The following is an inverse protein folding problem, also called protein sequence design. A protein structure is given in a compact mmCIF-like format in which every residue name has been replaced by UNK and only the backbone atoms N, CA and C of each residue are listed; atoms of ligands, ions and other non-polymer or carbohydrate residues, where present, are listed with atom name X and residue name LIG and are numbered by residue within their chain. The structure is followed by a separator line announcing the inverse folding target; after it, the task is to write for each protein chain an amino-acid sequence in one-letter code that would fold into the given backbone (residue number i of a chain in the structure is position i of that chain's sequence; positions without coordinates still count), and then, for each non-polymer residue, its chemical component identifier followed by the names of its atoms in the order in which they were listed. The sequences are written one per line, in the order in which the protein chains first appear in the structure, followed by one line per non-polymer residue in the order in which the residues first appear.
data_IF_080402034595
#
_entry.id   IF_080402034595
#
_cell.length_a   1.000
_cell.length_b   1.000
_cell.length_c   1.000
_cell.angle_alpha   90.00
_cell.angle_beta   90.00
_cell.angle_gamma   90.00
#
_symmetry.space_group_name_H-M   'P 1'
#
loop_
_entity.id
_entity.type
_entity.pdbx_description
1 polymer ?
#
# COMPACT_ATOMS: atom_id res chain seq x y z
N UNK A 1 -8.97 -13.37 3.80
CA UNK A 1 -9.72 -13.44 2.50
C UNK A 1 -10.98 -13.79 2.27
N UNK A 2 -11.05 -14.76 1.42
CA UNK A 2 -12.12 -15.32 1.13
C UNK A 2 -13.26 -15.79 2.11
N UNK A 3 -13.01 -16.20 3.18
CA UNK A 3 -13.76 -16.00 4.31
C UNK A 3 -14.45 -15.19 4.43
N UNK A 4 -13.88 -13.65 4.84
CA UNK A 4 -14.48 -12.12 4.59
C UNK A 4 -15.35 -12.02 3.73
N UNK A 5 -15.19 -12.77 2.81
CA UNK A 5 -15.77 -12.52 1.43
C UNK A 5 -17.02 -13.42 0.61
N UNK A 6 -17.37 -14.20 1.75
CA UNK A 6 -18.36 -15.40 1.17
C UNK A 6 -18.07 -16.14 0.62
N UNK A 7 -16.67 -16.11 0.24
CA UNK A 7 -15.77 -17.61 -0.82
C UNK A 7 -15.41 -16.44 -1.94
N UNK A 8 -16.04 -15.65 -2.64
CA UNK A 8 -15.98 -14.53 -3.87
C UNK A 8 -14.20 -14.23 -4.05
N UNK A 9 -14.07 -13.36 -2.90
CA UNK A 9 -12.73 -13.03 -3.13
C UNK A 9 -12.55 -11.26 -3.13
N UNK A 10 -11.64 -10.88 -3.56
CA UNK A 10 -11.46 -9.01 -3.13
C UNK A 10 -11.70 -8.79 -4.35
N UNK A 11 -12.48 -7.59 -4.69
CA UNK A 11 -12.48 -7.21 -5.98
C UNK A 11 -11.54 -5.99 -6.65
N UNK A 12 -10.84 -5.37 -5.21
CA UNK A 12 -9.70 -4.59 -5.43
C UNK A 12 -8.86 -4.84 -4.40
N UNK A 13 -7.44 -4.64 -5.18
CA UNK A 13 -6.44 -4.74 -4.33
C UNK A 13 -5.30 -3.80 -4.16
N UNK A 14 -5.13 -2.91 -3.40
CA UNK A 14 -4.06 -1.75 -3.78
C UNK A 14 -3.09 -2.64 -2.80
N UNK A 15 -1.77 -2.95 -3.88
CA UNK A 15 -0.58 -3.79 -3.13
C UNK A 15 0.80 -2.39 -3.60
N UNK A 16 1.11 -2.14 -2.40
CA UNK A 16 2.57 -1.58 -1.90
C UNK A 16 3.75 -2.41 -1.82
N UNK A 17 3.55 -3.56 -1.76
CA UNK A 17 4.26 -5.24 -1.36
C UNK A 17 5.27 -5.75 -1.95
N UNK A 18 4.29 -5.72 -3.02
CA UNK A 18 4.65 -6.83 -4.00
C UNK A 18 5.35 -8.42 -3.50
N UNK A 19 6.01 -9.04 -4.58
CA UNK A 19 6.46 -10.15 -4.05
C UNK A 19 5.26 -11.57 -3.33
N UNK A 20 5.49 -11.80 -2.76
CA UNK A 20 4.61 -13.19 -2.28
C UNK A 20 3.21 -12.60 -1.63
N UNK A 21 3.24 -11.46 -1.16
CA UNK A 21 1.79 -10.83 -0.95
C UNK A 21 1.01 -10.42 -1.94
N UNK A 22 1.52 -10.02 -3.39
CA UNK A 22 0.63 -10.55 -4.47
C UNK A 22 0.52 -11.59 -5.53
N UNK A 23 1.49 -12.23 -5.07
CA UNK A 23 1.30 -13.56 -5.51
C UNK A 23 0.19 -14.32 -4.78
N UNK A 24 -0.12 -14.23 -3.50
CA UNK A 24 -1.22 -14.62 -2.65
C UNK A 24 -2.23 -13.66 -2.82
N UNK A 25 -2.67 -12.36 -2.96
CA UNK A 25 -3.68 -11.80 -3.66
C UNK A 25 -4.19 -12.15 -4.79
N UNK A 26 -3.13 -12.41 -5.67
CA UNK A 26 -3.89 -12.94 -6.74
C UNK A 26 -4.64 -13.54 -7.01
N UNK A 27 -4.19 -14.88 -6.06
CA UNK A 27 -4.78 -16.07 -5.76
C UNK A 27 -6.11 -16.02 -5.43
N UNK A 28 -6.55 -15.11 -4.60
CA UNK A 28 -7.75 -14.69 -3.26
C UNK A 28 -8.55 -13.80 -3.82
N UNK A 29 -8.12 -13.34 -5.05
CA UNK A 29 -8.98 -11.46 -5.80
C UNK A 29 -10.29 -12.74 -6.30
N UNK A 30 -11.54 -11.84 -6.51
CA UNK A 30 -12.36 -12.11 -7.39
C UNK A 30 -12.42 -11.89 -9.07
N UNK A 31 -13.98 -12.52 -9.33
CA UNK A 31 -13.97 -12.20 -10.96
C UNK A 31 -13.74 -11.22 -11.43
N UNK A 32 -13.01 -10.42 -12.49
CA UNK A 32 -12.75 -8.79 -12.83
C UNK A 32 -12.53 -8.37 -11.87
N UNK A 33 -11.65 -8.69 -10.59
CA UNK A 33 -10.89 -7.82 -9.78
C UNK A 33 -9.70 -7.16 -10.95
N UNK A 34 -9.50 -5.95 -9.84
CA UNK A 34 -8.60 -4.88 -9.94
C UNK A 34 -7.26 -5.39 -8.95
N UNK A 35 -6.25 -4.88 -9.67
CA UNK A 35 -5.03 -5.55 -8.81
C UNK A 35 -4.09 -4.41 -9.32
N UNK A 36 -4.19 -3.22 -8.06
CA UNK A 36 -3.34 -1.94 -8.27
C UNK A 36 -1.51 -2.12 -7.69
N UNK A 37 -1.37 -2.15 -8.77
CA UNK A 37 0.68 -2.04 -8.22
C UNK A 37 1.14 -1.00 -8.31
N UNK A 38 1.60 -0.56 -6.89
CA UNK A 38 1.74 0.47 -5.91
C UNK A 38 3.12 0.76 -6.28
N UNK A 39 3.73 -0.30 -5.30
CA UNK A 39 5.62 -0.69 -5.02
C UNK A 39 6.02 -1.80 -4.98
N UNK A 40 6.82 -2.11 -4.21
CA UNK A 40 7.69 -3.25 -4.14
C UNK A 40 8.24 -3.04 -3.11
N UNK A 41 7.86 -3.22 -2.11
CA UNK A 41 8.28 -2.94 -0.44
C UNK A 41 8.71 -4.29 0.22
N UNK A 42 8.58 -5.45 -0.47
CA UNK A 42 9.32 -6.71 -0.20
C UNK A 42 10.89 -6.77 -0.69
N UNK A 43 11.34 -6.18 -1.25
CA UNK A 43 12.28 -6.23 -2.59
C UNK A 43 11.99 -7.30 -3.41
N UNK A 44 11.13 -7.95 -4.03
CA UNK A 44 10.79 -8.43 -5.12
C UNK A 44 10.15 -7.88 -5.84
N UNK A 45 9.86 -7.94 -6.97
CA UNK A 45 9.18 -7.55 -8.08
C UNK A 45 8.63 -8.95 -8.57
N UNK A 46 7.29 -9.20 -8.51
CA UNK A 46 7.11 -10.34 -9.16
C UNK A 46 6.26 -10.48 -10.50
N UNK A 47 6.17 -11.57 -11.02
CA UNK A 47 6.06 -12.31 -12.58
C UNK A 47 4.58 -12.18 -12.45
N UNK A 48 3.70 -11.67 -13.15
CA UNK A 48 2.14 -12.10 -13.18
C UNK A 48 2.06 -13.02 -14.48
N UNK A 49 1.62 -13.83 -13.81
CA UNK A 49 0.85 -14.94 -15.22
C UNK A 49 0.14 -15.20 -16.01
N UNK A 50 0.40 -14.32 -17.31
CA UNK A 50 -0.97 -14.01 -17.85
C UNK A 50 -2.29 -15.26 -17.90
N UNK A 51 -2.00 -16.20 -17.77
CA UNK A 51 -2.72 -17.20 -17.47
C UNK A 51 -3.95 -16.91 -16.49
N UNK A 52 -3.20 -16.46 -15.30
CA UNK A 52 -4.14 -16.28 -14.16
C UNK A 52 -5.02 -14.99 -14.53
N UNK A 53 -4.60 -13.91 -15.07
CA UNK A 53 -5.44 -12.51 -15.85
C UNK A 53 -6.21 -13.07 -16.76
N UNK A 54 -6.05 -13.85 -17.58
CA UNK A 54 -6.94 -14.74 -18.44
C UNK A 54 -7.89 -15.25 -17.96
N UNK A 55 -7.39 -16.24 -17.08
CA UNK A 55 -8.85 -17.05 -16.84
C UNK A 55 -9.67 -16.83 -15.28
N UNK A 56 -9.25 -15.36 -14.96
CA UNK A 56 -10.18 -14.72 -13.70
C UNK A 56 -10.76 -13.26 -14.25
N UNK A 57 -10.65 -13.06 -15.64
CA UNK A 57 -10.73 -11.82 -16.22
C UNK A 57 -10.53 -10.63 -15.43
N UNK A 58 -8.97 -10.48 -15.02
CA UNK A 58 -8.50 -9.63 -14.29
C UNK A 58 -8.01 -8.53 -14.74
N UNK A 59 -7.94 -6.87 -14.13
CA UNK A 59 -6.92 -6.32 -14.61
C UNK A 59 -5.77 -6.16 -13.93
N UNK A 60 -4.52 -5.95 -14.44
CA UNK A 60 -3.25 -5.26 -13.24
C UNK A 60 -2.68 -3.82 -13.84
N UNK A 61 -3.12 -3.45 -12.95
CA UNK A 61 -2.77 -1.44 -13.61
C UNK A 61 -1.48 -1.14 -12.50
N UNK A 62 -1.06 -0.71 -12.92
CA UNK A 62 -0.03 0.08 -12.37
C UNK A 62 0.02 1.70 -11.92
N UNK A 63 0.18 2.23 -10.68
CA UNK A 63 0.08 3.42 -10.62
C UNK A 63 1.30 3.75 -9.57
N UNK A 64 1.97 4.99 -10.14
CA UNK A 64 3.24 5.30 -9.93
C UNK A 64 2.92 7.01 -9.38
N UNK A 65 2.41 6.98 -8.01
CA UNK A 65 1.57 8.12 -7.14
C UNK A 65 2.56 9.58 -7.24
N UNK A 66 3.72 8.85 -7.38
CA UNK A 66 5.02 10.13 -7.52
C UNK A 66 4.94 10.91 -8.95
N UNK A 67 4.90 9.77 -9.75
CA UNK A 67 4.76 10.43 -10.66
C UNK A 67 4.02 11.15 -11.29
N UNK A 68 2.73 11.14 -10.49
CA UNK A 68 1.57 12.60 -10.96
C UNK A 68 2.03 14.27 -10.09
N UNK A 69 2.63 13.66 -9.63
CA UNK A 69 3.46 15.30 -9.06
C UNK A 69 3.79 16.05 -10.28
N UNK A 70 5.02 15.19 -10.41
CA UNK A 70 5.43 16.08 -11.85
C UNK A 70 4.32 16.72 -13.16
N UNK A 71 3.79 15.53 -13.31
CA UNK A 71 2.68 16.04 -14.70
C UNK A 71 1.84 16.70 -14.16
N UNK A 72 1.25 16.85 -12.69
CA UNK A 72 0.12 17.80 -12.30
C UNK A 72 0.44 18.34 -10.76
N UNK A 73 1.34 19.29 -10.63
CA UNK A 73 1.88 19.36 -9.43
C UNK A 73 0.27 20.20 -8.16
N UNK A 74 -0.46 20.29 -9.09
CA UNK A 74 -2.33 21.11 -8.35
C UNK A 74 -2.43 19.76 -7.82
N UNK A 75 -2.61 18.79 -8.61
CA UNK A 75 -3.57 17.64 -8.02
C UNK A 75 -2.91 17.33 -7.06
N UNK A 76 -1.51 16.96 -6.58
CA UNK A 76 -0.36 16.64 -5.20
C UNK A 76 -1.10 17.72 -4.31
N UNK A 77 -0.80 19.15 -4.34
CA UNK A 77 -0.85 19.73 -3.16
C UNK A 77 -2.61 20.17 -2.93
N UNK A 78 -3.50 20.09 -3.89
CA UNK A 78 -4.90 19.87 -3.61
C UNK A 78 -5.42 18.51 -2.92
N UNK A 79 -5.01 17.12 -3.00
CA UNK A 79 -5.01 16.48 -2.54
C UNK A 79 -4.55 16.58 -0.72
N UNK A 80 -3.20 16.92 -0.80
CA UNK A 80 -2.50 16.97 0.83
C UNK A 80 -3.18 17.87 1.13
N UNK A 81 -3.64 19.32 0.67
CA UNK A 81 -4.48 19.91 1.51
C UNK A 81 -5.80 18.98 2.25
N UNK A 82 -6.90 18.45 1.20
CA UNK A 82 -7.71 17.34 1.31
C UNK A 82 -7.47 16.61 2.78
N UNK A 83 -6.08 15.62 2.60
CA UNK A 83 -6.17 15.40 3.99
C UNK A 83 -5.52 15.39 5.06
N UNK A 84 -4.94 16.62 4.85
CA UNK A 84 -4.57 17.57 6.21
C UNK A 84 -6.24 17.88 6.79
N UNK A 85 -7.04 18.65 5.91
CA UNK A 85 -8.31 19.29 6.34
C UNK A 85 -8.96 18.19 6.83
N UNK A 86 -8.80 16.44 6.50
CA UNK A 86 -9.45 15.53 7.13
C UNK A 86 -9.19 15.16 8.33
N UNK A 87 -7.57 15.46 8.53
CA UNK A 87 -6.63 15.23 9.41
C UNK A 87 -7.45 16.04 10.97
N UNK A 88 -6.83 17.46 10.57
CA UNK A 88 -7.62 18.00 11.22
C UNK A 88 -9.40 18.09 11.85
N UNK A 89 -9.92 17.35 11.16
CA UNK A 89 -11.28 17.14 11.29
C UNK A 89 -11.38 15.97 12.21
N UNK A 90 -10.77 14.97 12.64
CA UNK A 90 -10.53 13.99 13.03
C UNK A 90 -11.13 13.10 12.40
N UNK A 91 -11.37 12.54 10.93
CA UNK A 91 -11.77 12.06 10.19
C UNK A 91 -10.66 10.88 9.92
N UNK A 92 -9.03 11.38 9.93
CA UNK A 92 -8.37 10.76 9.74
C UNK A 92 -7.27 10.90 10.71
N UNK A 93 -6.97 9.58 11.18
CA UNK A 93 -5.84 9.48 12.08
C UNK A 93 -4.49 8.47 11.98
N UNK A 94 -3.54 8.66 11.46
CA UNK A 94 -2.43 8.06 11.15
C UNK A 94 -1.93 7.33 12.14
N UNK A 95 -1.70 5.52 12.23
CA UNK A 95 -1.14 5.30 13.07
C UNK A 95 -0.45 5.17 13.49
N UNK A 96 0.27 5.99 14.88
CA UNK A 96 1.97 5.83 15.22
C UNK A 96 2.34 4.62 16.01
N UNK A 97 3.04 4.00 15.78
CA UNK A 97 3.51 2.74 16.36
C UNK A 97 4.08 2.70 17.23
N UNK A 98 4.97 3.52 17.00
CA UNK A 98 6.07 4.01 17.99
C UNK A 98 7.21 5.50 17.68
N UNK A 99 7.37 6.31 18.55
CA UNK A 99 8.10 7.38 18.81
C UNK A 99 9.63 7.43 19.21
N UNK A 100 10.68 7.45 18.79
CA UNK A 100 11.60 7.50 18.95
C UNK A 100 12.62 8.97 19.24
N UNK A 101 13.37 9.24 19.97
CA UNK A 101 14.43 10.49 20.25
C UNK A 101 14.85 10.03 18.76
N UNK A 102 15.56 11.27 18.23
CA UNK A 102 16.69 11.32 16.56
C UNK A 102 17.76 11.05 17.44
N UNK A 103 18.41 11.06 18.54
CA UNK A 103 19.22 10.49 18.76
C UNK A 103 19.50 8.60 18.24
N UNK A 104 17.96 8.05 18.85
CA UNK A 104 18.03 6.61 18.23
C UNK A 104 17.70 6.73 16.98
N UNK A 105 17.45 7.24 16.10
CA UNK A 105 17.62 7.00 14.46
C UNK A 105 17.73 5.85 13.98
N UNK A 106 19.20 5.09 14.14
CA UNK A 106 19.66 3.71 13.84
C UNK A 106 18.74 2.70 14.49
N UNK A 107 17.88 2.86 15.45
CA UNK A 107 17.38 2.21 16.28
C UNK A 107 15.38 1.90 15.64
N UNK A 108 15.30 3.08 14.93
CA UNK A 108 13.91 3.36 14.82
C UNK A 108 13.81 2.68 13.13
N UNK A 109 15.20 2.78 12.24
CA UNK A 109 15.33 2.24 10.83
C UNK A 109 15.46 0.93 11.46
N UNK A 110 15.86 0.54 12.11
CA UNK A 110 16.17 -1.23 12.31
C UNK A 110 14.47 -2.04 12.92
N UNK A 111 14.12 -1.09 13.76
CA UNK A 111 12.17 -1.55 14.13
C UNK A 111 11.29 -1.65 12.27
N UNK A 112 11.61 -0.58 11.62
CA UNK A 112 10.80 -0.88 10.19
C UNK A 112 11.28 -1.80 9.41
N UNK A 113 13.20 -2.20 9.47
CA UNK A 113 13.22 -3.51 8.70
C UNK A 113 13.03 -4.83 9.41
N UNK A 114 12.76 -4.71 10.99
CA UNK A 114 12.59 -6.15 11.19
C UNK A 114 10.65 -6.25 11.14
N UNK A 115 9.95 -5.16 10.76
CA UNK A 115 8.71 -5.03 10.79
C UNK A 115 7.93 -5.49 11.89
N UNK A 116 8.65 -4.71 13.12
CA UNK A 116 8.39 -5.09 14.41
C UNK A 116 7.19 -4.46 15.19
N UNK A 117 6.66 -2.99 14.56
CA UNK A 117 5.56 -2.16 14.52
C UNK A 117 4.85 -2.29 13.24
N UNK A 118 3.77 -2.24 13.39
CA UNK A 118 2.46 -1.78 12.14
C UNK A 118 1.61 -0.74 12.84
N UNK A 119 2.07 0.31 11.54
CA UNK A 119 2.10 2.04 11.64
C UNK A 119 3.11 2.44 11.33
N UNK A 120 3.05 3.60 11.47
CA UNK A 120 4.34 4.94 11.29
C UNK A 120 5.04 5.11 12.92
N UNK A 121 6.40 5.08 12.50
CA UNK A 121 7.49 5.27 13.45
C UNK A 121 7.91 6.63 13.28
N UNK A 122 7.77 7.57 14.82
CA UNK A 122 8.73 8.69 14.14
C UNK A 122 9.50 9.15 15.08
N UNK A 123 10.63 10.05 14.38
CA UNK A 123 11.64 10.83 15.04
C UNK A 123 11.00 11.78 15.75
N UNK A 124 11.30 12.03 16.85
CA UNK A 124 11.24 13.40 17.62
C UNK A 124 12.23 14.29 17.92
N UNK A 125 12.44 15.46 17.80
CA UNK A 125 13.41 16.75 17.90
C UNK A 125 13.50 17.00 19.07
#
# INVERSE_FOLDING_TARGET
MRELTGGKGADVVYDPVGGDAFDQALRAVNWEARMLVIGFASGRIQAVPANLILVKNISVIGVVWGAQTERDPKWMSGNLAELLRWWCQGKLEPLIAKTFPLAEAGAALNALLSRRYAGKVVLEI
#
